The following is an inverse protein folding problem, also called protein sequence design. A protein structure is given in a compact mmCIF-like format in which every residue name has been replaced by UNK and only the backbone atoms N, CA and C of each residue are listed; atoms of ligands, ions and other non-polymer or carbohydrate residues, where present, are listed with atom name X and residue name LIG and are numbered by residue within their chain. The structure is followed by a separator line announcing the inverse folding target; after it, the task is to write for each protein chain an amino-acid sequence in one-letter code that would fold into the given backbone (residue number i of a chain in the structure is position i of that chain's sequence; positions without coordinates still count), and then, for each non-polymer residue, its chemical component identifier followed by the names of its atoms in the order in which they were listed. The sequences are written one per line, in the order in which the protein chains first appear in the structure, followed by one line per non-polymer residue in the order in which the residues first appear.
data_IF_023417483945
#
_entry.id   IF_023417483945
#
_cell.length_a   1.000
_cell.length_b   1.000
_cell.length_c   1.000
_cell.angle_alpha   90.00
_cell.angle_beta   90.00
_cell.angle_gamma   90.00
#
_symmetry.space_group_name_H-M   'P 1'
#
loop_
_entity.id
_entity.type
_entity.pdbx_description
1 polymer ?
#
# COMPACT_ATOMS: atom_id res chain seq x y z
N UNK A 1 45.01 14.00 19.54
CA UNK A 1 43.96 13.17 19.14
C UNK A 1 43.07 13.46 20.23
N UNK A 2 41.65 13.69 19.55
CA UNK A 2 40.35 14.25 20.75
C UNK A 2 39.81 12.78 21.43
N UNK A 3 39.75 13.10 22.67
CA UNK A 3 39.33 11.90 23.43
C UNK A 3 37.87 11.86 23.53
N UNK A 4 37.05 11.47 22.58
CA UNK A 4 35.58 11.36 22.46
C UNK A 4 35.11 9.97 23.30
N UNK A 5 34.51 10.71 23.74
CA UNK A 5 34.01 9.36 25.07
C UNK A 5 33.12 8.66 24.26
N UNK A 6 32.09 8.32 23.42
CA UNK A 6 31.11 7.69 22.64
C UNK A 6 31.64 7.11 21.41
N UNK A 7 32.04 8.04 20.71
CA UNK A 7 32.84 8.01 19.31
C UNK A 7 34.17 6.61 19.25
N UNK A 8 33.83 5.79 18.58
CA UNK A 8 34.78 4.03 18.59
C UNK A 8 34.61 3.49 20.05
N UNK A 9 33.91 3.54 21.14
CA UNK A 9 33.27 3.23 22.21
C UNK A 9 32.45 1.97 22.12
N UNK A 10 32.82 0.11 22.56
CA UNK A 10 31.57 -0.79 22.44
C UNK A 10 30.34 -0.14 23.54
N UNK A 11 29.59 1.19 22.42
CA UNK A 11 28.28 0.65 23.40
C UNK A 11 27.08 0.16 23.45
N UNK A 12 27.05 -1.29 24.45
CA UNK A 12 25.65 -2.17 23.81
C UNK A 12 24.28 -1.10 23.54
N UNK A 13 23.74 -1.56 22.91
CA UNK A 13 22.54 -1.31 21.91
C UNK A 13 21.49 -1.43 23.02
N UNK A 14 21.12 -0.55 23.28
CA UNK A 14 19.90 -0.68 24.56
C UNK A 14 18.67 -1.29 24.23
N UNK A 15 18.29 -1.80 23.19
CA UNK A 15 17.17 -2.29 22.40
C UNK A 15 17.32 -3.64 22.43
N UNK A 16 18.71 -4.29 22.19
CA UNK A 16 19.27 -5.63 21.84
C UNK A 16 18.99 -6.72 22.74
N UNK A 17 18.69 -6.39 24.33
CA UNK A 17 18.14 -7.64 25.10
C UNK A 17 16.37 -7.39 25.05
N UNK A 18 15.81 -6.56 24.86
CA UNK A 18 14.33 -7.16 24.65
C UNK A 18 14.36 -7.81 23.45
N UNK A 19 15.02 -7.04 22.26
CA UNK A 19 14.70 -8.12 21.22
C UNK A 19 15.39 -9.51 21.20
N UNK A 20 16.34 -9.87 22.04
CA UNK A 20 16.90 -11.27 22.11
C UNK A 20 16.17 -11.99 22.68
N UNK A 21 15.39 -11.49 23.96
CA UNK A 21 14.93 -12.56 24.93
C UNK A 21 13.37 -12.41 24.24
N UNK A 22 12.69 -12.14 23.08
CA UNK A 22 11.40 -11.69 23.04
C UNK A 22 10.80 -11.20 23.46
N UNK A 23 11.07 -9.94 24.42
CA UNK A 23 9.78 -8.82 25.07
C UNK A 23 10.46 -7.51 24.51
N UNK A 24 10.78 -7.50 23.18
CA UNK A 24 10.62 -6.15 22.72
C UNK A 24 8.95 -6.26 22.27
N UNK A 25 8.07 -5.41 22.13
CA UNK A 25 6.90 -5.66 21.69
C UNK A 25 6.95 -4.87 20.44
N UNK A 26 6.58 -5.17 18.93
CA UNK A 26 6.12 -4.73 18.12
C UNK A 26 4.91 -4.08 17.65
N UNK A 27 4.12 -3.44 17.17
CA UNK A 27 3.11 -2.68 16.66
C UNK A 27 2.11 -3.94 16.50
N UNK A 28 2.51 -5.52 15.42
CA UNK A 28 1.92 -6.36 15.82
C UNK A 28 1.55 -7.04 16.25
N UNK A 29 2.15 -7.01 17.77
CA UNK A 29 1.99 -7.86 19.25
C UNK A 29 1.01 -7.00 19.87
N UNK A 30 0.48 -5.65 19.74
CA UNK A 30 -0.37 -5.29 20.02
C UNK A 30 -1.54 -5.73 20.24
N UNK A 31 -2.49 -5.87 21.12
CA UNK A 31 -3.87 -5.81 20.85
C UNK A 31 -4.61 -5.40 22.37
N UNK A 32 -5.71 -4.53 21.95
CA UNK A 32 -6.55 -4.11 22.59
C UNK A 32 -8.13 -4.21 23.07
N UNK A 33 -8.60 -4.35 24.40
CA UNK A 33 -10.26 -4.73 23.83
C UNK A 33 -10.87 -4.15 22.44
N UNK A 34 -11.42 -4.95 21.86
CA UNK A 34 -12.51 -4.28 20.61
C UNK A 34 -11.42 -3.61 19.76
N UNK A 35 -10.66 -4.21 19.50
CA UNK A 35 -9.59 -3.56 18.44
C UNK A 35 -10.16 -4.24 17.25
N UNK A 36 -10.03 -3.84 16.32
CA UNK A 36 -10.67 -4.13 14.93
C UNK A 36 -9.51 -4.85 13.69
N UNK A 37 -9.79 -5.59 13.29
CA UNK A 37 -8.56 -6.18 12.24
C UNK A 37 -8.81 -5.88 10.63
N UNK A 38 -7.19 -5.32 10.10
CA UNK A 38 -7.88 -4.77 8.61
C UNK A 38 -7.70 -5.45 8.05
N UNK A 39 -7.92 -5.77 6.35
CA UNK A 39 -7.39 -6.64 5.22
C UNK A 39 -7.63 -5.46 3.76
N UNK A 40 -6.39 -5.33 3.22
CA UNK A 40 -6.56 -4.84 2.14
C UNK A 40 -7.16 -5.39 0.74
N UNK A 41 -7.68 -5.05 -0.19
CA UNK A 41 -7.75 -5.64 -1.67
C UNK A 41 -7.05 -4.66 -2.05
N UNK A 42 -6.10 -5.94 -2.99
CA UNK A 42 -5.14 -5.59 -3.66
C UNK A 42 -5.19 -5.44 -5.26
N UNK A 43 -4.85 -4.89 -6.30
CA UNK A 43 -4.79 -5.41 -7.88
C UNK A 43 -4.42 -6.86 -7.67
N UNK A 44 -4.88 -7.54 -8.62
CA UNK A 44 -4.27 -8.77 -9.44
C UNK A 44 -3.55 -8.43 -10.48
N UNK A 45 -4.13 -7.42 -11.45
CA UNK A 45 -3.50 -6.77 -12.41
C UNK A 45 -2.29 -6.18 -12.10
N UNK A 46 -1.26 -6.02 -13.19
CA UNK A 46 -0.25 -4.95 -13.26
C UNK A 46 -0.26 -3.39 -13.95
N UNK A 47 -1.45 -3.60 -14.79
CA UNK A 47 -2.08 -2.47 -15.26
C UNK A 47 -3.27 -2.72 -15.84
N UNK A 48 -4.69 -1.91 -15.27
CA UNK A 48 -5.66 -1.83 -15.64
C UNK A 48 -6.32 -0.32 -15.22
N UNK A 49 -7.38 -0.07 -15.89
CA UNK A 49 -8.42 0.83 -15.47
C UNK A 49 -9.70 0.28 -14.47
N UNK A 50 -9.81 0.80 -13.68
CA UNK A 50 -10.47 0.35 -12.62
C UNK A 50 -12.17 1.49 -13.47
N UNK A 51 -13.23 0.75 -13.78
CA UNK A 51 -14.67 0.56 -14.84
C UNK A 51 -15.68 0.95 -13.07
N UNK A 52 -15.47 -0.18 -12.21
CA UNK A 52 -16.36 -0.26 -10.74
C UNK A 52 -15.39 -0.80 -9.83
N UNK A 53 -16.14 -0.17 -8.63
CA UNK A 53 -16.28 -1.11 -7.12
C UNK A 53 -17.32 -1.03 -6.65
N UNK A 54 -17.64 -2.91 -6.33
CA UNK A 54 -19.16 -2.59 -5.50
C UNK A 54 -18.64 -3.78 -4.52
N UNK A 55 -18.56 -2.68 -3.62
CA UNK A 55 -18.38 -3.09 -2.04
C UNK A 55 -19.57 -3.56 -1.05
N UNK A 56 -20.99 -3.58 -1.62
CA UNK A 56 -22.24 -3.74 -1.35
C UNK A 56 -22.60 -4.86 -0.45
N UNK A 57 -21.62 -6.03 -1.19
CA UNK A 57 -21.70 -7.06 -0.64
C UNK A 57 -20.83 -7.47 0.97
N UNK A 58 -19.52 -7.11 0.77
CA UNK A 58 -18.95 -6.96 2.37
C UNK A 58 -19.30 -6.20 3.02
N UNK A 59 -19.87 -4.89 2.24
CA UNK A 59 -20.87 -3.76 3.56
C UNK A 59 -22.03 -4.90 4.24
N UNK A 60 -22.28 -5.73 3.85
CA UNK A 60 -23.08 -6.44 4.79
C UNK A 60 -23.36 -7.96 5.40
N UNK A 61 -21.72 -8.19 5.26
CA UNK A 61 -21.11 -9.56 6.21
C UNK A 61 -21.46 -9.10 7.32
N UNK A 62 -22.21 -9.94 8.36
CA UNK A 62 -22.04 -9.80 9.82
C UNK A 62 -20.60 -10.05 10.30
N UNK A 63 -20.33 -9.16 11.12
CA UNK A 63 -18.43 -8.71 11.64
C UNK A 63 -17.86 -8.05 10.97
N UNK A 64 -18.26 -7.06 9.99
CA UNK A 64 -17.81 -5.79 9.52
C UNK A 64 -18.38 -5.22 9.76
N UNK A 65 -17.42 -3.89 10.20
CA UNK A 65 -17.39 -2.52 10.81
C UNK A 65 -17.38 -1.42 9.60
N UNK A 66 -16.62 -1.08 8.84
CA UNK A 66 -16.26 -0.35 7.32
C UNK A 66 -15.82 -1.02 6.76
N UNK A 67 -16.29 -0.39 5.42
CA UNK A 67 -15.33 -0.92 3.52
C UNK A 67 -14.89 0.31 3.27
N UNK A 68 -13.59 0.70 3.12
CA UNK A 68 -13.61 1.85 2.59
C UNK A 68 -12.72 2.09 1.36
N UNK A 69 -12.55 2.68 0.35
CA UNK A 69 -12.12 3.23 -0.80
C UNK A 69 -11.57 4.76 -1.13
N UNK A 70 -11.02 5.05 -2.27
CA UNK A 70 -10.45 6.08 -2.31
C UNK A 70 -11.77 7.18 -2.09
N UNK A 71 -12.86 6.89 -2.45
CA UNK A 71 -14.14 7.41 -2.22
C UNK A 71 -14.05 8.42 -0.51
N UNK A 72 -14.00 7.47 0.47
CA UNK A 72 -13.32 7.74 1.96
C UNK A 72 -12.37 8.69 1.93
N UNK A 73 -11.25 8.10 1.77
CA UNK A 73 -9.93 8.21 1.99
C UNK A 73 -9.62 9.17 1.09
N UNK A 74 -10.18 10.09 0.29
CA UNK A 74 -10.01 11.11 -1.13
C UNK A 74 -8.59 10.58 -1.70
N UNK A 75 -8.37 11.74 -2.43
CA UNK A 75 -7.56 11.61 -3.63
C UNK A 75 -6.29 12.62 -3.35
N UNK A 76 -5.45 12.54 -1.79
CA UNK A 76 -4.57 13.41 -1.53
C UNK A 76 -3.00 12.37 -1.71
N UNK A 77 -2.00 13.53 -2.53
CA UNK A 77 -1.17 12.49 -3.02
C UNK A 77 -0.26 12.94 -1.97
N UNK A 78 0.77 11.74 -1.90
CA UNK A 78 1.76 11.50 -1.02
C UNK A 78 2.88 10.79 -2.13
N UNK A 79 4.02 10.46 -0.96
CA UNK A 79 5.35 10.00 -2.02
C UNK A 79 6.25 10.05 -1.09
N UNK A 80 7.52 9.56 -1.14
CA UNK A 80 9.23 9.56 -0.34
C UNK A 80 9.54 10.66 -0.68
N UNK A 81 9.30 11.83 -1.63
CA UNK A 81 10.14 13.00 -2.40
C UNK A 81 9.46 13.57 -2.59
N UNK A 82 9.61 14.68 -3.03
CA UNK A 82 8.85 15.68 -4.13
C UNK A 82 8.65 15.30 -5.36
N UNK A 83 9.84 14.64 -5.63
CA UNK A 83 9.82 14.25 -7.62
C UNK A 83 8.70 12.47 -7.20
N UNK A 84 8.30 12.60 -6.37
CA UNK A 84 7.20 11.42 -6.57
C UNK A 84 6.15 11.66 -5.47
N UNK A 85 5.09 12.68 -5.88
CA UNK A 85 4.31 12.80 -4.89
C UNK A 85 3.49 12.28 -6.15
N UNK A 86 2.81 10.79 -6.08
CA UNK A 86 2.55 10.25 -7.30
C UNK A 86 1.28 8.81 -6.58
N UNK A 87 1.52 8.94 -5.42
CA UNK A 87 0.64 7.54 -4.41
C UNK A 87 -0.70 8.23 -4.24
N UNK A 88 -1.55 7.41 -3.96
CA UNK A 88 -2.69 7.92 -3.31
C UNK A 88 -3.08 6.74 -2.47
N UNK A 89 -3.95 6.99 -1.35
CA UNK A 89 -4.03 5.79 -0.39
C UNK A 89 -4.92 4.64 -0.94
N UNK A 90 -5.69 5.00 -1.92
CA UNK A 90 -6.89 3.64 -3.02
C UNK A 90 -6.31 4.17 -3.71
N UNK A 91 -6.13 3.45 -4.93
CA UNK A 91 -6.70 3.97 -6.44
C UNK A 91 -7.98 4.35 -6.98
N UNK A 92 -8.16 5.32 -7.48
CA UNK A 92 -9.46 5.42 -7.98
C UNK A 92 -9.92 5.31 -9.58
N UNK A 93 -8.91 5.50 -10.37
CA UNK A 93 -9.25 5.12 -11.88
C UNK A 93 -8.27 3.96 -12.15
N UNK A 94 -6.92 3.91 -11.97
CA UNK A 94 -6.22 2.98 -12.42
C UNK A 94 -5.23 2.31 -11.34
N UNK A 95 -5.14 1.07 -11.57
CA UNK A 95 -3.62 0.48 -11.41
C UNK A 95 -3.28 0.12 -11.67
N UNK A 96 -1.50 0.32 -11.30
CA UNK A 96 -0.32 0.38 -12.06
C UNK A 96 0.82 -0.68 -11.86
N UNK A 97 0.49 -1.57 -10.58
CA UNK A 97 0.95 -2.48 -10.28
C UNK A 97 0.60 -4.20 -9.53
N UNK A 98 0.89 -4.92 -9.67
CA UNK A 98 0.51 -5.86 -8.95
C UNK A 98 0.76 -5.85 -7.60
N UNK A 99 -0.70 -5.53 -6.68
CA UNK A 99 -0.81 -5.50 -5.53
C UNK A 99 -1.08 -3.74 -4.75
N UNK A 100 -1.09 -2.94 -6.31
CA UNK A 100 -1.86 -1.79 -6.01
C UNK A 100 -3.36 -1.66 -5.05
N UNK A 101 -3.65 -0.99 -3.73
CA UNK A 101 -4.13 -0.85 -3.34
C UNK A 101 -5.99 -0.07 -3.76
N UNK A 102 -6.49 -0.55 -3.45
CA UNK A 102 -7.79 -0.67 -3.61
C UNK A 102 -9.33 -0.67 -3.10
N UNK A 103 -9.15 -1.08 -1.98
CA UNK A 103 -10.07 -1.00 -0.63
C UNK A 103 -9.14 -1.59 0.57
N UNK A 104 -9.79 -1.10 1.63
CA UNK A 104 -9.52 -1.73 2.88
C UNK A 104 -10.88 -1.67 3.76
N UNK A 105 -11.11 -3.30 4.45
CA UNK A 105 -12.08 -3.78 5.27
C UNK A 105 -11.69 -3.81 6.77
N UNK A 106 -12.52 -3.30 7.62
CA UNK A 106 -12.47 -3.47 9.18
C UNK A 106 -13.12 -4.28 9.70
N UNK A 107 -12.98 -5.22 10.55
CA UNK A 107 -14.40 -6.00 10.82
C UNK A 107 -13.56 -6.88 12.38
N UNK A 108 -14.57 -7.24 12.94
CA UNK A 108 -14.35 -8.05 14.44
C UNK A 108 -12.84 -9.15 14.78
N UNK A 109 -12.85 -9.69 13.24
CA UNK A 109 -11.68 -10.43 13.54
C UNK A 109 -11.45 -10.69 12.18
N UNK A 110 -9.73 -11.18 11.92
CA UNK A 110 -9.26 -11.51 10.38
C UNK A 110 -9.79 -12.06 9.88
N UNK A 111 -10.17 -13.20 10.04
CA UNK A 111 -11.50 -13.96 9.00
C UNK A 111 -12.28 -13.33 8.46
N UNK A 112 -13.08 -12.57 9.25
CA UNK A 112 -14.08 -11.68 8.61
C UNK A 112 -13.40 -10.65 7.91
N UNK A 113 -12.22 -9.73 8.20
CA UNK A 113 -11.60 -9.16 7.24
C UNK A 113 -11.54 -9.95 5.77
N UNK A 114 -10.84 -10.63 6.05
CA UNK A 114 -10.09 -11.60 4.58
C UNK A 114 -11.82 -11.59 3.92
N UNK A 115 -12.85 -13.12 4.75
CA UNK A 115 -14.01 -12.94 3.64
C UNK A 115 -14.72 -11.77 3.00
N UNK A 116 -14.36 -10.63 3.99
CA UNK A 116 -15.67 -9.37 3.33
C UNK A 116 -14.19 -8.97 2.20
N UNK A 117 -13.52 -8.91 1.74
CA UNK A 117 -12.51 -8.77 0.87
C UNK A 117 -12.82 -9.44 0.07
N UNK A 118 -12.86 -10.72 -0.19
CA UNK A 118 -13.15 -11.75 -1.47
C UNK A 118 -14.84 -11.21 -2.06
N UNK A 119 -15.58 -10.44 -0.77
CA UNK A 119 -16.98 -9.68 -1.67
C UNK A 119 -17.22 -9.02 -2.46
N UNK A 120 -16.09 -8.51 -2.33
CA UNK A 120 -15.30 -6.66 -3.13
C UNK A 120 -15.40 -7.38 -4.58
N UNK A 121 -16.31 -6.60 -5.50
CA UNK A 121 -16.17 -6.96 -6.69
C UNK A 121 -15.46 -6.01 -7.53
N UNK A 122 -14.59 -5.48 -8.37
CA UNK A 122 -13.95 -4.77 -9.36
C UNK A 122 -13.88 -5.04 -10.54
N UNK A 123 -14.41 -4.56 -11.14
CA UNK A 123 -14.83 -4.25 -12.45
C UNK A 123 -13.58 -3.91 -13.41
N UNK A 124 -12.44 -4.00 -14.07
CA UNK A 124 -11.28 -3.75 -14.97
C UNK A 124 -11.44 -3.82 -16.18
N UNK A 125 -11.14 -2.67 -16.76
CA UNK A 125 -10.06 -3.01 -18.68
C UNK A 125 -8.97 -2.94 -18.29
N UNK A 126 -9.00 -4.76 -18.39
CA UNK A 126 -7.28 -3.96 -18.83
C UNK A 126 -5.87 -3.73 -19.76
N UNK A 127 -4.80 -2.84 -19.70
CA UNK A 127 -4.17 -2.31 -19.91
C UNK A 127 -2.80 -2.59 -20.39
N UNK A 128 -2.29 -2.80 -21.51
CA UNK A 128 -0.44 -2.82 -21.85
C UNK A 128 0.19 -2.43 -20.53
N UNK A 129 0.91 -3.61 -20.17
CA UNK A 129 1.93 -3.68 -19.01
C UNK A 129 3.09 -3.20 -19.51
N UNK A 130 3.92 -2.48 -18.88
CA UNK A 130 5.25 -2.75 -18.72
C UNK A 130 6.21 -3.24 -17.81
N UNK A 131 6.57 -4.12 -17.87
CA UNK A 131 7.23 -5.05 -16.90
C UNK A 131 9.15 -4.60 -16.62
N UNK A 132 9.46 -4.13 -17.28
CA UNK A 132 10.72 -3.65 -17.07
C UNK A 132 11.10 -1.75 -17.66
N UNK A 133 12.25 -1.52 -17.35
CA UNK A 133 12.81 -0.19 -17.37
C UNK A 133 12.54 -0.06 -19.00
N UNK A 134 13.54 -0.58 -19.59
CA UNK A 134 13.74 -0.88 -21.28
C UNK A 134 12.68 -0.53 -21.72
N UNK A 135 11.53 -1.67 -21.94
CA UNK A 135 9.92 -1.74 -22.22
C UNK A 135 9.65 -0.28 -21.99
N UNK A 136 9.65 0.15 -20.75
CA UNK A 136 8.79 1.40 -20.25
C UNK A 136 9.63 2.68 -21.07
N UNK A 137 10.69 2.29 -21.38
CA UNK A 137 11.65 3.66 -21.60
C UNK A 137 11.10 3.91 -23.37
N UNK A 138 10.80 2.65 -24.20
CA UNK A 138 10.46 1.81 -25.43
C UNK A 138 10.03 3.30 -25.82
N UNK A 139 9.97 3.76 -27.17
CA UNK A 139 8.80 4.36 -27.99
C UNK A 139 7.84 3.70 -28.54
N UNK A 140 6.27 4.77 -27.90
CA UNK A 140 5.58 4.42 -27.97
C UNK A 140 4.86 3.54 -26.83
N UNK A 141 5.80 3.31 -25.47
CA UNK A 141 5.45 2.74 -23.82
C UNK A 141 3.73 3.04 -23.84
N UNK A 142 3.14 2.61 -23.12
CA UNK A 142 2.73 2.49 -22.38
C UNK A 142 2.75 3.29 -21.42
N UNK A 143 2.18 4.72 -21.29
CA UNK A 143 2.56 6.12 -20.26
C UNK A 143 1.80 5.37 -18.71
N UNK A 144 2.34 5.13 -17.72
CA UNK A 144 1.78 4.74 -16.47
C UNK A 144 1.03 6.40 -15.90
N UNK A 145 2.02 7.39 -15.71
CA UNK A 145 1.74 8.39 -14.84
C UNK A 145 1.48 9.27 -16.12
N UNK A 146 0.08 10.64 -16.04
CA UNK A 146 0.11 11.14 -17.04
C UNK A 146 0.87 12.46 -17.01
N UNK A 147 1.62 12.76 -15.73
CA UNK A 147 2.87 13.90 -15.64
C UNK A 147 3.91 13.43 -16.28
N UNK A 148 4.35 12.43 -16.25
CA UNK A 148 5.93 11.65 -16.29
C UNK A 148 6.03 11.21 -17.84
N UNK A 149 6.27 12.29 -18.95
CA UNK A 149 6.60 11.59 -20.22
C UNK A 149 7.78 10.95 -20.24
N UNK A 150 7.54 9.54 -21.34
CA UNK A 150 8.00 8.81 -21.21
C UNK A 150 8.19 7.67 -20.18
N UNK A 151 7.78 7.79 -19.20
CA UNK A 151 7.59 7.08 -17.76
C UNK A 151 8.78 7.73 -17.06
N UNK A 152 9.48 8.83 -17.07
CA UNK A 152 10.85 9.42 -16.48
C UNK A 152 10.04 9.99 -15.40
N UNK A 153 9.95 9.51 -13.95
CA UNK A 153 9.54 10.52 -13.21
C UNK A 153 10.63 11.60 -12.74
N UNK A 154 11.93 11.63 -12.80
CA UNK A 154 13.28 12.69 -12.78
C UNK A 154 14.69 12.53 -13.76
N UNK A 155 15.06 13.20 -14.22
CA UNK A 155 16.55 13.40 -14.33
C UNK A 155 17.11 14.33 -13.69
N UNK A 156 18.67 13.47 -12.72
CA UNK A 156 19.59 14.17 -12.38
C UNK A 156 20.98 14.08 -12.62
N UNK A 157 21.31 15.62 -13.57
CA UNK A 157 22.58 15.46 -14.21
C UNK A 157 23.84 16.31 -12.93
#
# INVERSE_FOLDING_TARGET
MSDYRVINSRLPRLDAPGKATGRAVFIDDMSFPNMLQAAMLQSPLPHARILKIDTSRAERLPGVKAVITYKDAGLVRYGVSPARYDETVFCHDRVRYVGDEIAAVAAVDMETAEEAVGLIKVDYEELPAVLTIEAAMAEGAPQLHAEFPRNISAEVH
#
